data_IF_804610698439
#
_entry.id   IF_804610698439
#
_cell.length_a   1.000
_cell.length_b   1.000
_cell.length_c   1.000
_cell.angle_alpha   90.00
_cell.angle_beta   90.00
_cell.angle_gamma   90.00
#
_symmetry.space_group_name_H-M   'P 1'
#
loop_
_entity.id
_entity.type
_entity.pdbx_description
1 polymer ?
#
# COMPACT_ATOMS: atom_id res chain seq x y z
N UNK A 1 2.84 -32.75 -14.07
CA UNK A 1 2.13 -31.71 -13.71
C UNK A 1 2.98 -30.57 -14.46
N UNK A 2 1.96 -29.91 -15.42
CA UNK A 2 2.78 -29.01 -16.70
C UNK A 2 3.17 -27.75 -16.05
N UNK A 3 4.51 -27.16 -15.92
CA UNK A 3 4.49 -26.31 -15.30
C UNK A 3 4.11 -25.22 -16.94
N UNK A 4 3.91 -24.11 -16.26
CA UNK A 4 3.52 -23.24 -17.89
C UNK A 4 4.92 -22.34 -18.47
N UNK A 5 5.55 -22.30 -19.25
CA UNK A 5 6.76 -21.25 -19.40
C UNK A 5 6.21 -20.13 -19.57
N UNK A 6 6.31 -19.16 -19.29
CA UNK A 6 5.81 -17.55 -19.71
C UNK A 6 6.62 -17.73 -21.01
N UNK A 7 5.94 -17.08 -22.26
CA UNK A 7 6.86 -16.49 -23.13
C UNK A 7 7.69 -15.57 -23.22
N UNK A 8 9.17 -15.60 -23.48
CA UNK A 8 10.55 -14.76 -23.06
C UNK A 8 10.05 -13.91 -24.33
N UNK A 9 9.35 -12.63 -24.20
CA UNK A 9 8.58 -12.13 -24.87
C UNK A 9 10.14 -10.23 -24.99
N UNK A 10 10.75 -10.14 -25.91
CA UNK A 10 11.83 -9.29 -25.78
C UNK A 10 10.97 -7.68 -25.81
N UNK A 11 10.93 -7.25 -24.65
CA UNK A 11 11.16 -5.73 -24.35
C UNK A 11 11.62 -5.09 -25.82
N UNK A 12 10.95 -4.10 -26.33
CA UNK A 12 11.64 -3.40 -27.52
C UNK A 12 12.51 -2.43 -27.01
N UNK A 13 13.60 -1.64 -27.42
CA UNK A 13 14.37 -0.88 -26.89
C UNK A 13 13.76 0.37 -26.13
N UNK A 14 13.56 1.05 -25.62
CA UNK A 14 13.00 2.68 -25.14
C UNK A 14 13.81 3.43 -26.48
N UNK A 15 12.52 4.31 -26.83
CA UNK A 15 13.40 5.70 -27.68
C UNK A 15 14.10 6.86 -26.46
N UNK A 16 15.05 6.96 -26.82
CA UNK A 16 15.53 8.29 -26.18
C UNK A 16 14.69 9.29 -25.75
N UNK A 17 13.43 9.45 -26.53
CA UNK A 17 12.55 10.55 -26.09
C UNK A 17 11.62 10.00 -24.95
N UNK A 18 11.74 8.49 -25.25
CA UNK A 18 10.98 8.13 -23.77
C UNK A 18 12.00 7.88 -22.47
N UNK A 19 13.18 7.56 -22.60
CA UNK A 19 14.35 7.45 -21.65
C UNK A 19 14.49 8.86 -20.86
N UNK A 20 14.33 10.05 -21.57
CA UNK A 20 14.30 11.58 -21.21
C UNK A 20 13.25 11.60 -20.18
N UNK A 21 11.88 11.46 -21.15
CA UNK A 21 10.57 11.70 -20.10
C UNK A 21 10.74 11.07 -18.49
N UNK A 22 11.03 9.58 -18.59
CA UNK A 22 10.80 8.75 -17.49
C UNK A 22 12.38 9.38 -16.48
N UNK A 23 13.06 9.21 -17.08
CA UNK A 23 14.11 10.27 -16.34
C UNK A 23 13.72 11.42 -15.39
N UNK A 24 12.95 12.50 -15.79
CA UNK A 24 12.26 13.31 -15.66
C UNK A 24 11.22 13.43 -14.82
N UNK A 25 10.60 12.62 -14.53
CA UNK A 25 9.43 11.81 -13.79
C UNK A 25 9.85 11.03 -12.80
N UNK A 26 10.72 10.16 -13.06
CA UNK A 26 11.14 9.65 -11.42
C UNK A 26 11.83 10.64 -10.58
N UNK A 27 12.58 11.69 -11.31
CA UNK A 27 13.13 12.76 -10.38
C UNK A 27 11.77 13.75 -9.55
N UNK A 28 10.88 13.49 -9.79
CA UNK A 28 9.45 14.62 -9.72
C UNK A 28 9.04 13.48 -8.70
N UNK A 29 8.86 11.84 -8.81
CA UNK A 29 8.14 10.88 -7.76
C UNK A 29 8.94 9.85 -7.19
N UNK A 30 9.78 10.34 -6.38
CA UNK A 30 10.82 9.27 -5.18
C UNK A 30 9.93 8.55 -4.36
N UNK A 31 8.94 8.41 -4.51
CA UNK A 31 8.04 7.86 -3.43
C UNK A 31 8.62 8.43 -2.22
N UNK A 32 7.97 8.21 -1.10
CA UNK A 32 7.96 8.63 0.34
C UNK A 32 9.35 7.97 1.05
N UNK A 33 9.89 9.06 1.33
CA UNK A 33 11.44 8.92 1.65
C UNK A 33 11.51 8.79 3.74
N UNK A 34 10.76 9.66 3.99
CA UNK A 34 10.15 9.30 5.50
C UNK A 34 9.73 8.66 6.40
N UNK A 35 9.75 7.59 7.38
CA UNK A 35 9.07 6.98 7.98
C UNK A 35 7.63 7.17 8.06
N UNK A 36 7.32 8.26 7.92
CA UNK A 36 5.44 8.72 8.36
C UNK A 36 5.23 8.96 7.05
N UNK A 37 6.00 9.09 5.69
CA UNK A 37 5.77 8.78 4.79
C UNK A 37 5.49 7.51 4.08
N UNK A 38 5.93 6.65 4.51
CA UNK A 38 6.29 5.41 3.78
C UNK A 38 5.08 4.79 4.97
N UNK A 39 5.13 5.24 6.45
CA UNK A 39 3.96 4.58 7.12
C UNK A 39 2.64 4.70 6.36
N UNK A 40 2.37 6.14 5.46
CA UNK A 40 1.08 6.66 4.82
C UNK A 40 1.10 5.91 3.33
N UNK A 41 1.90 5.47 2.53
CA UNK A 41 1.89 5.21 1.22
C UNK A 41 1.31 3.27 1.87
N UNK A 42 1.85 2.94 2.90
CA UNK A 42 1.78 1.69 2.84
C UNK A 42 0.34 1.37 3.04
N UNK A 43 -0.62 2.30 3.57
CA UNK A 43 -1.87 2.06 3.34
C UNK A 43 -2.14 2.08 2.35
N UNK A 44 -2.38 2.88 1.16
CA UNK A 44 -2.58 2.69 -0.23
C UNK A 44 -3.15 1.24 -0.90
N UNK A 45 -1.95 0.16 0.10
CA UNK A 45 -2.60 -1.48 -0.65
C UNK A 45 -3.57 -1.99 -0.12
N UNK A 46 -4.43 -1.34 0.81
CA UNK A 46 -5.08 -2.22 1.85
C UNK A 46 -6.57 -2.28 1.01
N UNK A 47 -7.08 -3.13 0.89
CA UNK A 47 -8.22 -3.55 -0.08
C UNK A 47 -9.55 -3.55 1.11
N UNK A 48 -9.15 -4.41 1.92
CA UNK A 48 -9.96 -5.48 2.99
C UNK A 48 -10.27 -5.15 4.28
N UNK A 49 -9.09 -4.46 4.88
CA UNK A 49 -8.44 -4.71 6.18
C UNK A 49 -8.19 -5.29 7.04
N UNK A 50 -8.56 -6.58 6.60
CA UNK A 50 -8.59 -8.25 7.17
C UNK A 50 -7.35 -8.21 8.58
N UNK A 51 -6.41 -8.41 8.09
CA UNK A 51 -4.97 -7.53 8.97
C UNK A 51 -4.15 -6.53 9.36
N UNK A 52 -5.82 -5.62 9.53
CA UNK A 52 -5.27 -4.13 9.67
C UNK A 52 -5.08 -4.65 11.86
N UNK A 53 -3.87 -3.39 12.08
CA UNK A 53 -3.79 -3.30 13.60
C UNK A 53 -4.49 -2.37 14.36
N UNK A 54 -5.41 -1.75 13.45
CA UNK A 54 -6.29 -0.60 14.10
C UNK A 54 -7.67 -1.54 13.80
N UNK A 55 -8.11 -1.49 15.02
CA UNK A 55 -9.59 -1.72 15.75
C UNK A 55 -10.76 -1.14 15.41
N UNK A 56 -9.72 0.55 15.14
CA UNK A 56 -10.95 1.55 14.93
C UNK A 56 -11.37 1.94 13.31
N UNK A 57 -11.86 2.38 13.14
CA UNK A 57 -11.87 3.38 11.87
C UNK A 57 -12.00 4.98 12.11
N UNK A 58 -12.08 5.84 10.76
CA UNK A 58 -11.32 6.77 11.33
C UNK A 58 -12.94 7.83 11.87
N UNK A 59 -13.34 7.38 11.44
CA UNK A 59 -15.13 7.96 11.80
C UNK A 59 -15.69 7.17 13.11
N UNK A 60 -14.88 6.38 14.00
CA UNK A 60 -15.19 5.98 15.17
C UNK A 60 -15.01 6.96 16.26
N UNK A 61 -15.80 7.02 17.22
CA UNK A 61 -15.28 7.37 18.66
C UNK A 61 -14.44 6.30 19.51
N UNK A 62 -13.37 6.89 19.97
CA UNK A 62 -12.37 5.56 20.69
C UNK A 62 -13.20 5.43 21.92
N UNK A 63 -13.88 6.35 22.43
CA UNK A 63 -14.83 6.11 24.08
C UNK A 63 -15.70 4.56 23.68
N UNK A 64 -16.34 4.80 22.90
CA UNK A 64 -17.26 3.94 22.31
C UNK A 64 -16.86 2.39 22.05
N UNK A 65 -15.60 2.35 21.50
CA UNK A 65 -15.49 1.28 21.04
C UNK A 65 -14.68 0.26 22.71
N UNK A 66 -13.92 1.13 23.27
CA UNK A 66 -13.67 1.18 24.60
C UNK A 66 -14.38 0.47 25.95
N UNK A 67 -15.62 1.23 25.28
CA UNK A 67 -16.43 0.68 26.20
C UNK A 67 -17.69 -0.30 25.87
N UNK A 68 -17.77 -0.82 24.68
CA UNK A 68 -18.22 -1.95 24.02
C UNK A 68 -17.15 -3.03 24.41
N UNK A 69 -15.83 -2.64 23.76
CA UNK A 69 -14.37 -3.94 24.72
C UNK A 69 -14.96 -4.26 25.96
N UNK A 70 -15.11 -3.28 27.14
CA UNK A 70 -15.15 -3.69 28.32
C UNK A 70 -15.99 -4.41 28.71
N UNK A 71 -17.20 -4.04 28.75
CA UNK A 71 -18.51 -4.77 28.52
C UNK A 71 -18.12 -6.49 28.30
N UNK A 72 -17.28 -6.94 27.20
CA UNK A 72 -17.46 -8.32 26.94
C UNK A 72 -16.03 -8.84 27.80
N UNK A 73 -15.34 -8.41 28.38
CA UNK A 73 -14.03 -8.71 29.23
C UNK A 73 -14.48 -8.86 30.72
N UNK A 74 -15.91 -7.84 31.01
CA UNK A 74 -15.79 -8.20 32.66
C UNK A 74 -17.02 -9.06 32.56
N UNK A 75 -17.08 -9.88 31.73
CA UNK A 75 -18.31 -11.29 32.01
C UNK A 75 -17.34 -12.57 32.03
#
# INVERSE_FOLDING_TARGET
MSNATTPDNPKRPLSEKQLAARRSNARKSTGPRTPEGKARSSQNARKHGFFTQTALLFYEAPEDFVALRDSYIDE
#
